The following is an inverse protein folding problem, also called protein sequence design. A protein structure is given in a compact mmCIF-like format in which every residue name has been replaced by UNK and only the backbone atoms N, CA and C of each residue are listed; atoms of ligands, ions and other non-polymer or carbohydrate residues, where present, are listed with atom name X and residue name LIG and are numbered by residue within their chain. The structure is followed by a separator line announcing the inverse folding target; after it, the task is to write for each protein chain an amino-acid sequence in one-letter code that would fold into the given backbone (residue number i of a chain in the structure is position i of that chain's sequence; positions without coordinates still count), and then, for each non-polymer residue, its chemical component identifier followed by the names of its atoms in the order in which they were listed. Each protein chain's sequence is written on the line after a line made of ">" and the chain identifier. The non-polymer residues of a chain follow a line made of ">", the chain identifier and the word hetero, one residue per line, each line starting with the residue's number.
data_IF_246284580316
#
_entry.id   IF_246284580316
#
_cell.length_a   1.000
_cell.length_b   1.000
_cell.length_c   1.000
_cell.angle_alpha   90.00
_cell.angle_beta   90.00
_cell.angle_gamma   90.00
#
_symmetry.space_group_name_H-M   'P 1'
#
loop_
_entity.id
_entity.type
_entity.pdbx_description
1 polymer ?
#
# COMPACT_ATOMS: atom_id res chain seq x y z
N UNK A 1 -14.91 -6.36 -5.09
CA UNK A 1 -15.08 -5.14 -4.54
C UNK A 1 -14.39 -4.54 -3.17
N UNK A 2 -13.84 -5.39 -2.54
CA UNK A 2 -13.09 -4.79 -1.49
C UNK A 2 -11.73 -4.37 -2.06
N UNK A 3 -11.08 -4.18 -3.50
CA UNK A 3 -10.11 -3.75 -4.13
C UNK A 3 -10.59 -2.42 -4.67
N UNK A 4 -11.89 -2.19 -5.08
CA UNK A 4 -12.43 -1.30 -5.89
C UNK A 4 -12.52 0.01 -4.80
N UNK A 5 -13.31 -0.37 -3.46
CA UNK A 5 -13.36 0.12 -2.54
C UNK A 5 -11.75 0.81 -1.37
N UNK A 6 -10.81 0.17 -2.16
CA UNK A 6 -9.57 0.68 -1.64
C UNK A 6 -9.06 1.93 -2.83
N UNK A 7 -9.20 1.88 -3.44
CA UNK A 7 -8.68 2.24 -4.91
C UNK A 7 -9.67 3.78 -4.63
N UNK A 8 -10.80 3.56 -4.49
CA UNK A 8 -11.95 4.94 -4.19
C UNK A 8 -11.17 5.51 -2.92
N UNK A 9 -11.24 5.25 -1.81
CA UNK A 9 -10.71 5.53 -0.43
C UNK A 9 -9.39 6.39 -0.78
N UNK A 10 -8.37 5.53 -1.54
CA UNK A 10 -6.98 6.33 -1.51
C UNK A 10 -7.44 7.85 -2.66
N UNK A 11 -8.26 7.29 -3.86
CA UNK A 11 -7.94 8.38 -4.40
C UNK A 11 -8.83 9.85 -3.98
N UNK A 12 -9.83 9.36 -2.88
CA UNK A 12 -10.44 10.46 -2.33
C UNK A 12 -9.79 11.37 -0.98
N UNK A 13 -9.32 10.50 -0.54
CA UNK A 13 -8.17 10.99 0.31
C UNK A 13 -7.09 12.10 -0.26
N UNK A 14 -6.23 11.32 -1.60
CA UNK A 14 -5.38 12.07 -2.09
C UNK A 14 -6.29 13.28 -3.20
N UNK A 15 -7.52 13.43 -3.47
CA UNK A 15 -8.01 13.98 -3.86
C UNK A 15 -7.86 15.59 -3.68
N UNK A 16 -6.84 15.24 -2.28
CA UNK A 16 -7.04 16.73 -1.42
C UNK A 16 -6.21 16.69 -0.50
N UNK A 17 -4.47 16.99 -1.00
CA UNK A 17 -3.52 17.14 -0.52
C UNK A 17 -3.97 17.94 0.89
N UNK A 18 -3.21 17.32 1.70
CA UNK A 18 -3.04 18.30 3.30
C UNK A 18 -4.41 18.36 3.97
N UNK A 19 -5.31 17.15 4.00
CA UNK A 19 -6.49 16.67 4.74
C UNK A 19 -5.74 15.92 5.25
N UNK A 20 -6.19 15.52 6.97
CA UNK A 20 -6.38 14.22 7.59
C UNK A 20 -7.24 13.24 7.09
N UNK A 21 -6.98 12.05 7.42
CA UNK A 21 -8.56 10.98 6.80
C UNK A 21 -9.38 11.45 7.84
N UNK A 22 -10.78 11.36 7.25
CA UNK A 22 -11.88 11.51 7.96
C UNK A 22 -11.82 10.40 9.07
N UNK A 23 -12.27 10.39 10.05
CA UNK A 23 -12.59 9.38 11.03
C UNK A 23 -13.26 7.77 10.22
N UNK A 24 -14.30 8.17 9.78
CA UNK A 24 -14.70 6.91 9.11
C UNK A 24 -13.89 6.44 7.78
N UNK A 25 -13.43 7.36 7.13
CA UNK A 25 -12.75 6.99 6.22
C UNK A 25 -11.21 6.01 6.29
N UNK A 26 -10.66 6.70 7.71
CA UNK A 26 -9.66 5.86 8.09
C UNK A 26 -10.11 4.69 8.72
N UNK A 27 -11.11 4.64 9.49
CA UNK A 27 -11.58 3.10 9.77
C UNK A 27 -11.89 1.71 8.62
N UNK A 28 -12.47 2.37 7.96
CA UNK A 28 -12.73 1.73 6.28
C UNK A 28 -11.17 1.13 5.82
N UNK A 29 -10.38 2.50 5.54
CA UNK A 29 -9.19 1.75 5.00
C UNK A 29 -8.50 0.93 5.64
N UNK A 30 -8.11 1.21 6.88
CA UNK A 30 -7.28 0.18 8.16
C UNK A 30 -8.48 -1.23 8.03
N UNK A 31 -9.49 -1.00 7.82
CA UNK A 31 -10.70 -2.32 7.71
C UNK A 31 -9.96 -3.44 6.74
N UNK A 32 -9.90 -2.44 5.38
CA UNK A 32 -9.66 -3.05 4.54
C UNK A 32 -8.29 -3.78 4.26
N UNK A 33 -6.88 -2.40 4.19
CA UNK A 33 -5.51 -2.98 4.07
C UNK A 33 -5.34 -4.28 5.43
N UNK A 34 -5.22 -4.13 6.38
CA UNK A 34 -5.65 -5.87 7.21
C UNK A 34 -6.46 -6.85 6.05
N UNK A 35 -7.71 -6.43 5.92
CA UNK A 35 -7.54 -7.92 5.08
C UNK A 35 -7.10 -8.09 3.75
N UNK A 36 -6.38 -7.30 3.03
CA UNK A 36 -5.41 -7.45 2.67
C UNK A 36 -4.08 -8.28 2.76
N UNK A 37 -3.59 -7.68 4.34
CA UNK A 37 -2.79 -8.63 4.79
C UNK A 37 -2.83 -10.20 5.08
N UNK A 38 -3.95 -10.32 5.44
CA UNK A 38 -4.67 -11.58 6.17
C UNK A 38 -5.02 -12.73 4.51
N UNK A 39 -5.76 -11.97 3.65
CA UNK A 39 -5.78 -12.69 2.56
C UNK A 39 -4.24 -13.91 1.70
N UNK A 40 -4.54 -14.93 1.16
CA UNK A 40 -3.63 -15.88 1.04
C UNK A 40 -3.03 -15.18 -0.20
N UNK A 41 -3.84 -14.08 -0.98
CA UNK A 41 -3.50 -13.83 -2.48
C UNK A 41 -4.96 -12.89 -2.77
N UNK A 42 -4.70 -11.53 -3.88
CA UNK A 42 -5.73 -11.58 -4.35
C UNK A 42 -6.50 -12.10 -4.99
N UNK A 43 -8.10 -12.08 -5.00
CA UNK A 43 -8.90 -13.04 -6.00
C UNK A 43 -8.40 -13.06 -7.07
N UNK A 44 -8.10 -14.32 -7.87
CA UNK A 44 -8.04 -14.40 -9.04
C UNK A 44 -8.85 -14.26 -10.35
N UNK A 45 -10.29 -13.79 -9.62
CA UNK A 45 -11.32 -12.77 -10.54
C UNK A 45 -11.00 -11.28 -11.04
N UNK A 46 -10.23 -10.72 -9.93
CA UNK A 46 -9.81 -9.31 -10.19
C UNK A 46 -9.59 -9.29 -11.42
N UNK A 47 -10.27 -8.28 -12.33
CA UNK A 47 -9.61 -7.86 -13.90
C UNK A 47 -7.84 -7.17 -13.61
N UNK A 48 -7.49 -7.46 -14.23
CA UNK A 48 -5.85 -7.10 -14.87
C UNK A 48 -6.14 -5.08 -14.22
N UNK A 49 -6.90 -4.71 -14.63
CA UNK A 49 -7.04 -3.32 -14.98
C UNK A 49 -7.73 -2.74 -13.08
N UNK A 50 -7.71 -3.62 -12.23
CA UNK A 50 -8.31 -3.12 -10.79
C UNK A 50 -7.05 -3.81 -9.97
N UNK A 51 -6.13 -4.82 -10.35
CA UNK A 51 -5.32 -4.85 -9.83
C UNK A 51 -3.86 -4.05 -10.02
N UNK A 52 -3.84 -3.52 -11.32
CA UNK A 52 -2.87 -1.96 -11.56
C UNK A 52 -3.37 -0.73 -10.51
N UNK A 53 -4.82 -1.16 -10.71
CA UNK A 53 -5.25 0.28 -9.51
C UNK A 53 -4.73 0.39 -8.62
N UNK A 54 -4.92 -0.79 -7.95
CA UNK A 54 -4.69 -1.42 -6.46
C UNK A 54 -3.65 -1.31 -6.10
N UNK A 55 -2.51 -1.67 -6.92
CA UNK A 55 -0.99 -1.25 -6.97
C UNK A 55 -0.45 0.28 -6.38
N UNK A 56 -1.26 0.85 -7.29
CA UNK A 56 -1.10 2.13 -7.93
C UNK A 56 -1.90 3.00 -6.27
N UNK A 57 -2.93 2.63 -5.83
CA UNK A 57 -3.80 3.15 -4.66
C UNK A 57 -2.11 2.47 -3.64
N UNK A 58 -1.87 1.80 -3.56
CA UNK A 58 -1.01 1.28 -2.24
C UNK A 58 0.61 2.04 -2.10
N UNK A 59 0.65 2.43 -3.58
CA UNK A 59 2.21 2.71 -3.60
C UNK A 59 1.59 4.29 -3.44
N UNK A 60 0.29 5.16 -3.40
CA UNK A 60 0.03 6.04 -3.15
C UNK A 60 0.10 6.59 -1.18
N UNK A 61 -1.32 5.31 -1.10
CA UNK A 61 -1.35 5.29 0.85
C UNK A 61 0.38 4.93 1.19
N UNK A 62 1.67 4.73 0.64
CA UNK A 62 2.78 4.54 1.59
C UNK A 62 2.92 6.28 1.92
N UNK A 63 2.54 7.10 0.99
CA UNK A 63 2.81 8.64 1.13
C UNK A 63 2.37 9.46 1.92
N UNK A 64 1.80 8.70 2.63
CA UNK A 64 0.27 8.70 3.91
C UNK A 64 1.13 9.68 5.00
N UNK A 65 0.80 10.36 5.74
CA UNK A 65 1.17 10.86 7.12
C UNK A 65 1.06 9.95 8.17
N UNK A 66 -0.33 9.37 8.23
CA UNK A 66 -1.20 9.01 8.89
C UNK A 66 -0.55 7.34 9.74
N UNK A 67 0.58 7.70 10.99
CA UNK A 67 0.97 6.37 11.37
C UNK A 67 0.37 5.32 11.10
N UNK A 68 -0.91 5.01 11.64
CA UNK A 68 -1.59 3.59 11.29
C UNK A 68 -2.12 3.32 10.04
N UNK A 69 -2.28 4.00 8.96
CA UNK A 69 -2.49 3.74 7.58
C UNK A 69 -1.13 3.48 7.19
N UNK A 70 0.05 4.25 7.27
CA UNK A 70 1.17 3.65 6.99
C UNK A 70 1.75 2.25 7.38
N UNK A 71 1.59 1.83 8.87
CA UNK A 71 1.63 0.61 8.94
C UNK A 71 1.00 -0.74 8.53
N UNK A 72 -0.49 0.01 8.34
CA UNK A 72 -1.43 -1.11 7.45
C UNK A 72 -0.91 -1.30 6.56
N UNK A 73 -0.80 -0.19 5.27
CA UNK A 73 0.03 -0.71 4.24
C UNK A 73 1.15 -0.88 3.88
N UNK A 74 2.22 -0.82 4.66
CA UNK A 74 3.38 -1.48 4.58
C UNK A 74 3.35 -3.04 4.80
N UNK A 75 2.13 -3.08 5.80
CA UNK A 75 2.29 -5.22 6.35
C UNK A 75 1.15 -5.52 5.35
N UNK A 76 0.49 -5.15 4.79
CA UNK A 76 -0.21 -5.62 3.36
C UNK A 76 0.08 -5.65 1.75
N UNK A 77 1.71 -4.58 1.96
CA UNK A 77 2.50 -4.64 0.49
C UNK A 77 3.02 -5.82 1.19
N UNK A 78 3.91 -5.87 2.38
CA UNK A 78 4.89 -7.04 2.97
C UNK A 78 4.12 -8.14 2.24
N UNK A 79 2.95 -8.36 2.47
CA UNK A 79 2.03 -10.14 2.49
C UNK A 79 1.69 -9.83 0.68
N UNK A 80 1.57 -9.23 0.37
CA UNK A 80 1.44 -9.14 -1.15
C UNK A 80 2.94 -9.21 -2.00
N UNK A 81 3.43 -8.75 -1.83
CA UNK A 81 4.58 -9.29 -2.38
C UNK A 81 5.81 -10.56 -1.95
N UNK A 82 5.00 -11.31 -1.54
CA UNK A 82 5.31 -13.00 -1.01
C UNK A 82 5.03 -13.39 -2.40
N UNK A 83 3.93 -12.99 -2.69
CA UNK A 83 3.79 -13.42 -4.20
C UNK A 83 3.87 -12.69 -5.22
N UNK A 84 4.88 -13.48 -6.22
CA UNK A 84 5.66 -13.24 -7.79
C UNK A 84 5.07 -11.92 -8.48
N UNK A 85 3.94 -12.27 -8.49
CA UNK A 85 2.95 -11.62 -10.20
C UNK A 85 2.69 -10.38 -8.92
N UNK A 86 2.74 -10.18 -7.97
CA UNK A 86 2.12 -9.05 -7.10
C UNK A 86 3.34 -7.76 -6.90
N UNK A 87 4.45 -9.07 -6.29
CA UNK A 87 6.40 -8.11 -6.23
C UNK A 87 6.08 -7.74 -7.63
N UNK A 88 6.39 -8.24 -8.74
CA UNK A 88 6.22 -7.42 -9.69
C UNK A 88 5.79 -6.24 -10.32
N UNK A 89 4.55 -6.46 -10.25
CA UNK A 89 3.51 -5.57 -10.77
C UNK A 89 3.42 -4.18 -9.70
N UNK A 90 3.80 -4.38 -7.83
CA UNK A 90 4.00 -3.23 -7.15
C UNK A 90 5.29 -2.84 -8.01
N UNK A 91 6.47 -3.57 -7.71
CA UNK A 91 7.77 -2.42 -8.22
C UNK A 91 8.11 -2.24 -9.70
N UNK A 92 7.09 -2.44 -10.49
CA UNK A 92 6.95 -1.62 -11.49
C UNK A 92 6.18 -0.04 -11.92
N UNK A 93 5.87 0.54 -10.52
CA UNK A 93 5.12 1.75 -10.58
C UNK A 93 6.45 2.44 -9.84
N UNK A 94 6.32 3.58 -10.77
CA UNK A 94 7.27 4.66 -10.35
C UNK A 94 6.93 5.46 -9.12
N UNK A 95 7.87 5.73 -8.49
CA UNK A 95 7.79 5.90 -7.24
C UNK A 95 7.84 5.44 -5.76
N UNK A 96 7.56 3.75 -6.15
CA UNK A 96 7.74 3.23 -4.93
C UNK A 96 8.91 3.00 -4.53
N UNK A 97 9.94 2.72 -4.93
CA UNK A 97 11.32 2.41 -4.56
C UNK A 97 11.78 3.91 -3.45
N UNK A 98 11.20 5.43 -4.15
CA UNK A 98 11.68 6.85 -4.06
C UNK A 98 10.26 6.85 -2.45
N UNK A 99 9.36 6.35 -2.19
CA UNK A 99 8.69 6.57 -1.30
C UNK A 99 9.37 5.51 -0.04
N UNK A 100 9.55 4.51 -0.24
CA UNK A 100 9.81 3.51 0.43
C UNK A 100 11.40 4.26 1.24
N UNK A 101 12.70 4.72 0.45
CA UNK A 101 14.01 5.12 0.79
C UNK A 101 13.48 6.88 1.57
N UNK A 102 12.64 7.53 1.28
CA UNK A 102 11.81 9.03 1.88
C UNK A 102 11.55 7.89 3.22
N UNK A 103 10.60 6.84 3.57
CA UNK A 103 10.33 5.97 4.78
C UNK A 103 11.52 5.92 5.62
N UNK A 104 12.52 5.02 5.02
CA UNK A 104 13.81 5.13 5.37
C UNK A 104 14.85 5.94 6.22
N UNK A 105 14.65 7.49 5.70
CA UNK A 105 14.91 8.64 5.70
C UNK A 105 14.63 9.25 6.63
N UNK A 106 12.86 9.33 6.51
CA UNK A 106 12.24 10.54 8.00
C UNK A 106 11.59 9.79 8.91
N UNK A 107 10.69 8.69 8.46
CA UNK A 107 9.90 8.43 9.35
C UNK A 107 10.53 7.21 10.75
N UNK A 108 10.00 7.17 11.81
CA UNK A 108 10.09 6.43 13.37
C UNK A 108 11.03 5.09 12.87
N UNK A 109 11.43 4.69 13.67
CA UNK A 109 12.27 3.29 13.51
C UNK A 109 11.23 2.27 13.53
N UNK A 110 9.90 1.97 13.76
CA UNK A 110 8.99 0.95 13.66
C UNK A 110 8.83 0.92 12.31
N UNK A 111 8.52 1.55 11.16
CA UNK A 111 8.17 1.94 10.15
C UNK A 111 9.54 1.29 8.90
N UNK A 112 10.67 1.73 9.72
CA UNK A 112 12.22 1.21 8.43
C UNK A 112 12.30 0.05 7.97
N UNK A 113 11.97 -0.75 9.48
CA UNK A 113 12.19 -2.10 9.31
C UNK A 113 11.34 -2.87 8.13
N UNK A 114 10.21 -2.57 7.99
CA UNK A 114 9.08 -3.14 7.04
C UNK A 114 9.67 -2.55 5.45
N UNK A 115 9.81 -1.60 5.40
CA UNK A 115 10.32 -0.64 4.98
C UNK A 115 11.60 -0.80 3.92
N UNK A 116 12.78 -1.33 4.47
CA UNK A 116 13.88 -1.84 4.21
C UNK A 116 14.04 -2.99 3.62
N UNK A 117 12.69 -3.73 4.26
CA UNK A 117 12.78 -5.60 4.02
C UNK A 117 11.79 -5.03 2.26
N UNK A 118 10.68 -4.45 2.38
CA UNK A 118 9.80 -4.26 0.71
C UNK A 118 11.10 -3.83 -0.08
N UNK A 119 11.76 -3.16 0.41
CA UNK A 119 12.98 -2.38 -1.01
C UNK A 119 13.47 -3.45 -1.29
N UNK A 120 14.59 -3.93 -0.43
CA UNK A 120 15.03 -5.03 -1.23
C UNK A 120 14.27 -6.44 -1.17
N UNK A 121 12.63 -6.64 -1.27
CA UNK A 121 12.46 -7.95 -2.14
C UNK A 121 12.11 -7.05 -3.31
N UNK A 122 11.70 -5.87 -3.27
CA UNK A 122 11.56 -5.70 -4.64
C UNK A 122 12.68 -5.03 -5.82
N UNK A 123 13.59 -5.10 -5.62
CA UNK A 123 15.07 -4.88 -6.24
C UNK A 123 15.95 -5.89 -6.51
N UNK A 124 15.20 -6.86 -6.01
CA UNK A 124 15.78 -8.35 -5.90
C UNK A 124 14.72 -9.26 -6.85
N UNK A 125 14.00 -8.39 -8.03
CA UNK A 125 12.77 -8.76 -8.69
C UNK A 125 13.65 -8.83 -9.93
#
# INVERSE_FOLDING_TARGET
>A
QLVSLCIELANEHFAHPGTEFASEMLGETLSILKRFAELPGLPSEEKPTLTEGLYHSLVILLGTHEALVLQCVLVAMYHLVQIEQHMLGIGAWNGCAETLLRILADYDPQFKKLSAELLELLLHS
#
